data_IF_655862466163
#
_entry.id   IF_655862466163
#
_cell.length_a   1.000
_cell.length_b   1.000
_cell.length_c   1.000
_cell.angle_alpha   90.00
_cell.angle_beta   90.00
_cell.angle_gamma   90.00
#
_symmetry.space_group_name_H-M   'P 1'
#
loop_
_entity.id
_entity.type
_entity.pdbx_description
1 polymer ?
#
# COMPACT_ATOMS: atom_id res chain seq x y z
N UNK A 1 9.99 17.58 -18.26
CA UNK A 1 9.91 17.33 -16.90
C UNK A 1 11.08 18.07 -15.91
N UNK A 2 10.62 18.14 -14.90
CA UNK A 2 11.17 19.33 -13.84
C UNK A 2 12.58 18.61 -13.36
N UNK A 3 13.61 18.99 -12.90
CA UNK A 3 15.10 18.56 -12.65
C UNK A 3 15.50 19.09 -11.27
N UNK A 4 15.19 17.82 -10.71
CA UNK A 4 15.71 17.82 -9.11
C UNK A 4 17.49 17.82 -8.63
N UNK A 5 18.44 18.11 -8.30
CA UNK A 5 19.60 17.57 -7.73
C UNK A 5 19.41 17.06 -6.56
N UNK A 6 19.98 15.50 -6.08
CA UNK A 6 19.97 15.24 -4.92
C UNK A 6 21.35 15.10 -4.86
N UNK A 7 22.18 15.25 -3.62
CA UNK A 7 23.30 14.93 -2.99
C UNK A 7 23.36 13.65 -2.26
N UNK A 8 23.88 12.35 -2.51
CA UNK A 8 23.65 11.12 -1.35
C UNK A 8 25.09 11.02 -0.84
N UNK A 9 25.02 10.57 0.25
CA UNK A 9 26.13 9.75 0.57
C UNK A 9 26.70 8.56 -0.50
N UNK A 10 27.79 8.18 -0.61
CA UNK A 10 28.42 7.41 -0.86
C UNK A 10 28.24 5.65 -0.80
N UNK A 11 27.63 5.41 0.54
CA UNK A 11 26.89 4.05 0.45
C UNK A 11 25.72 4.16 0.29
N UNK A 12 24.92 5.01 -0.37
CA UNK A 12 23.77 4.89 -0.86
C UNK A 12 23.76 5.11 -2.40
N UNK A 13 24.53 5.92 -2.81
CA UNK A 13 24.89 6.00 -4.16
C UNK A 13 25.49 4.65 -4.63
N UNK A 14 26.44 3.74 -4.06
CA UNK A 14 26.82 2.68 -3.79
C UNK A 14 25.49 0.77 -4.49
N UNK A 15 24.20 1.81 -3.47
CA UNK A 15 22.84 1.03 -3.56
C UNK A 15 22.40 1.44 -4.39
N UNK A 16 22.03 2.65 -4.92
CA UNK A 16 21.40 3.18 -6.38
C UNK A 16 22.38 1.95 -7.88
N UNK A 17 23.34 2.23 -7.28
CA UNK A 17 23.95 1.56 -8.89
C UNK A 17 23.91 0.17 -8.94
N UNK A 18 24.15 -1.06 -7.87
CA UNK A 18 23.46 -2.02 -7.63
C UNK A 18 22.21 -2.42 -8.05
N UNK A 19 21.41 -1.28 -7.78
CA UNK A 19 19.35 -1.44 -8.22
C UNK A 19 19.72 -1.48 -9.81
N UNK A 20 20.45 -0.88 -10.42
CA UNK A 20 20.64 -0.37 -11.82
C UNK A 20 21.45 -1.88 -12.41
N UNK A 21 22.01 -2.50 -11.80
CA UNK A 21 23.19 -3.35 -12.54
C UNK A 21 22.11 -4.79 -12.66
N UNK A 22 20.65 -5.16 -12.01
CA UNK A 22 19.38 -5.84 -12.04
C UNK A 22 19.10 -5.52 -13.67
N UNK A 23 19.43 -4.31 -14.36
CA UNK A 23 18.41 -4.40 -15.39
C UNK A 23 17.34 -3.32 -15.54
N UNK A 24 16.57 -3.76 -14.37
CA UNK A 24 15.47 -3.24 -14.28
C UNK A 24 14.78 -1.62 -14.31
N UNK A 25 16.43 -0.65 -14.16
CA UNK A 25 16.40 0.91 -14.38
C UNK A 25 17.26 1.37 -15.38
N UNK A 26 17.29 2.23 -16.07
CA UNK A 26 18.16 2.47 -16.77
C UNK A 26 18.69 3.29 -16.32
N UNK A 27 18.51 4.24 -15.07
CA UNK A 27 19.12 5.10 -14.57
C UNK A 27 18.62 5.51 -13.05
N UNK A 28 19.93 6.28 -12.38
CA UNK A 28 18.87 7.06 -10.85
C UNK A 28 18.12 7.67 -11.07
N UNK A 29 17.74 8.28 -11.96
CA UNK A 29 16.37 9.04 -12.00
C UNK A 29 15.32 8.26 -11.91
N UNK A 30 15.41 7.43 -12.76
CA UNK A 30 14.41 6.13 -13.17
C UNK A 30 13.96 5.81 -11.65
N UNK A 31 14.89 4.89 -11.32
CA UNK A 31 15.01 4.41 -9.48
C UNK A 31 14.12 5.27 -8.63
N UNK A 32 15.01 6.45 -8.56
CA UNK A 32 14.10 7.23 -7.51
C UNK A 32 12.79 8.03 -8.13
N UNK A 33 12.13 7.79 -9.24
CA UNK A 33 10.96 7.91 -9.76
C UNK A 33 10.09 6.77 -9.21
N UNK A 34 10.26 5.90 -9.72
CA UNK A 34 9.87 4.32 -9.19
C UNK A 34 9.55 4.18 -7.52
N UNK A 35 10.74 4.92 -6.72
CA UNK A 35 10.29 4.78 -5.08
C UNK A 35 9.15 6.35 -4.76
N UNK A 36 9.73 6.90 -5.22
CA UNK A 36 8.52 8.01 -5.07
C UNK A 36 6.77 7.47 -5.14
N UNK A 37 6.86 6.96 -6.36
CA UNK A 37 5.77 6.41 -6.60
C UNK A 37 4.94 4.85 -6.03
N UNK A 38 6.37 4.14 -5.55
CA UNK A 38 6.12 3.26 -4.32
C UNK A 38 5.66 3.76 -2.97
N UNK A 39 6.34 5.21 -2.68
CA UNK A 39 5.67 5.77 -1.54
C UNK A 39 4.47 6.34 -1.33
N UNK A 40 4.05 7.23 -2.60
CA UNK A 40 2.80 7.55 -2.61
C UNK A 40 2.03 6.24 -2.34
N UNK A 41 1.98 5.08 -3.17
CA UNK A 41 1.29 4.09 -3.30
C UNK A 41 0.69 3.60 -1.30
N UNK A 42 2.28 3.70 -1.09
CA UNK A 42 2.45 3.45 0.36
C UNK A 42 1.12 4.07 1.52
N UNK A 43 1.72 5.49 0.98
CA UNK A 43 0.28 6.47 1.77
C UNK A 43 -1.05 6.61 1.69
N UNK A 44 -1.29 6.22 0.40
CA UNK A 44 -2.49 5.85 0.05
C UNK A 44 -2.89 4.26 0.30
N UNK A 45 -2.47 3.43 0.45
CA UNK A 45 -2.65 2.50 0.98
C UNK A 45 -2.90 2.52 2.50
N UNK A 46 -2.43 3.42 3.17
CA UNK A 46 -2.21 3.64 4.51
C UNK A 46 -3.74 4.76 4.93
N UNK A 47 -3.85 5.42 4.43
CA UNK A 47 -4.80 6.89 4.25
C UNK A 47 -6.44 5.85 4.41
N UNK A 48 -6.30 4.71 2.92
CA UNK A 48 -7.50 3.78 3.01
C UNK A 48 -8.07 2.98 3.90
N UNK A 49 -6.92 2.52 4.72
CA UNK A 49 -6.47 1.52 5.93
C UNK A 49 -7.32 2.47 7.12
N UNK A 50 -6.76 3.50 7.05
CA UNK A 50 -7.26 4.30 7.80
C UNK A 50 -9.02 4.49 7.81
N UNK A 51 -9.12 5.20 7.19
CA UNK A 51 -9.97 5.31 6.51
C UNK A 51 -11.04 4.44 6.92
N UNK A 52 -10.99 3.50 6.39
CA UNK A 52 -11.50 1.61 6.82
C UNK A 52 -11.90 1.44 8.19
N UNK A 53 -11.13 1.79 8.89
CA UNK A 53 -11.04 1.99 10.62
C UNK A 53 -11.97 2.74 11.17
N UNK A 54 -11.59 4.01 10.99
CA UNK A 54 -12.11 5.26 11.45
C UNK A 54 -13.96 5.11 10.78
N UNK A 55 -14.56 4.55 9.74
CA UNK A 55 -15.97 4.04 9.34
C UNK A 55 -16.34 2.89 10.15
N UNK A 56 -15.48 1.75 10.46
CA UNK A 56 -15.77 0.67 11.54
C UNK A 56 -15.56 1.26 12.95
N UNK A 57 -15.12 2.22 13.45
CA UNK A 57 -15.15 2.98 14.82
C UNK A 57 -16.10 3.63 14.83
N UNK A 58 -16.67 4.13 14.01
CA UNK A 58 -18.03 5.19 13.61
C UNK A 58 -19.28 4.36 13.63
N UNK A 59 -19.31 3.23 13.09
CA UNK A 59 -20.50 2.07 12.93
C UNK A 59 -20.99 1.36 14.09
N UNK A 60 -20.61 2.40 15.68
CA UNK A 60 -21.32 1.94 16.47
C UNK A 60 -20.42 0.69 17.36
N UNK A 61 -21.31 0.32 18.73
CA UNK A 61 -20.44 -0.28 19.38
C UNK A 61 -20.36 -1.83 19.31
N UNK A 62 -19.11 -2.44 19.42
CA UNK A 62 -19.08 -4.06 18.52
C UNK A 62 -19.92 -4.68 19.34
N UNK A 63 -20.04 -5.54 18.90
CA UNK A 63 -21.32 -6.91 19.62
C UNK A 63 -20.43 -7.99 19.30
N UNK A 64 -20.66 -9.28 20.26
CA UNK A 64 -20.36 -10.57 20.11
C UNK A 64 -20.62 -10.98 18.74
N UNK A 65 -19.62 -11.89 18.23
CA UNK A 65 -19.47 -12.27 16.91
C UNK A 65 -19.91 -13.97 17.05
N UNK A 66 -20.96 -14.40 16.21
CA UNK A 66 -21.42 -15.58 16.16
C UNK A 66 -21.20 -15.79 14.41
N UNK A 67 -19.94 -16.60 14.32
CA UNK A 67 -19.47 -17.24 12.95
C UNK A 67 -20.62 -18.06 12.42
N UNK A 68 -20.97 -18.94 12.70
CA UNK A 68 -22.05 -20.48 12.63
C UNK A 68 -23.11 -19.38 12.00
N UNK A 69 -24.19 -18.67 13.05
CA UNK A 69 -25.12 -17.85 13.19
C UNK A 69 -25.12 -16.94 11.29
N UNK A 70 -23.58 -16.08 11.67
CA UNK A 70 -23.65 -15.37 10.32
C UNK A 70 -23.80 -15.64 9.30
N UNK A 71 -22.87 -17.00 9.12
CA UNK A 71 -22.74 -17.96 7.93
C UNK A 71 -24.02 -18.55 7.50
N UNK A 72 -24.62 -18.94 8.50
CA UNK A 72 -26.56 -19.45 7.79
C UNK A 72 -27.09 -18.36 7.75
N UNK A 73 -26.70 -17.08 8.26
CA UNK A 73 -27.54 -15.76 7.74
C UNK A 73 -27.41 -15.76 6.17
N UNK A 74 -25.99 -15.54 6.21
CA UNK A 74 -25.35 -15.61 4.87
C UNK A 74 -25.87 -16.27 3.77
N UNK A 75 -25.68 -18.00 3.69
CA UNK A 75 -26.34 -18.79 2.98
C UNK A 75 -27.88 -18.39 2.63
N UNK A 76 -28.77 -17.79 3.95
CA UNK A 76 -30.06 -17.86 3.44
C UNK A 76 -30.27 -16.86 2.77
N UNK A 77 -29.44 -15.74 2.62
CA UNK A 77 -29.49 -14.46 1.95
C UNK A 77 -29.15 -14.56 0.44
N UNK A 78 -28.10 -15.01 0.36
CA UNK A 78 -27.06 -14.80 -1.16
C UNK A 78 -27.20 -16.43 -1.58
N UNK A 79 -27.65 -17.40 -1.24
CA UNK A 79 -28.09 -18.82 -1.98
C UNK A 79 -29.28 -18.83 -2.39
N UNK A 80 -29.06 -18.09 -3.70
CA UNK A 80 -30.55 -18.35 -5.03
C UNK A 80 -30.27 -19.67 -5.25
N UNK A 81 -31.21 -20.73 -5.25
CA UNK A 81 -31.79 -21.34 -5.96
C UNK A 81 -31.35 -21.53 -7.68
#
# INVERSE_FOLDING_TARGET
MATMNVSLPDPMKDWVELRLKDGRFSNTSDYVRHLIRKDQEREAAIATLQQAIDEGLASGEAKPFDFADFKGRMHARHAIK
#
